data_IF_084143005564
#
_entry.id   IF_084143005564
#
_cell.length_a   1.000
_cell.length_b   1.000
_cell.length_c   1.000
_cell.angle_alpha   90.00
_cell.angle_beta   90.00
_cell.angle_gamma   90.00
#
_symmetry.space_group_name_H-M   'P 1'
#
loop_
_entity.id
_entity.type
_entity.pdbx_description
1 polymer ?
#
# COMPACT_ATOMS: atom_id res chain seq x y z
N UNK A 1 8.23 -3.51 1.86
CA UNK A 1 7.19 -3.44 2.95
C UNK A 1 7.45 -3.04 4.28
N UNK A 2 7.91 -3.82 5.14
CA UNK A 2 8.27 -3.89 6.73
C UNK A 2 9.30 -1.88 6.43
N UNK A 3 10.29 -2.19 5.98
CA UNK A 3 10.95 -0.89 5.75
C UNK A 3 10.32 0.63 5.23
N UNK A 4 9.28 0.02 4.10
CA UNK A 4 8.45 1.45 3.90
C UNK A 4 7.42 1.74 5.05
N UNK A 5 6.50 0.75 5.61
CA UNK A 5 6.12 1.20 7.24
C UNK A 5 6.95 2.23 7.75
N UNK A 6 8.20 1.41 8.16
CA UNK A 6 8.70 2.33 9.47
C UNK A 6 9.50 3.39 8.93
N UNK A 7 9.80 3.81 7.62
CA UNK A 7 9.74 5.24 6.81
C UNK A 7 8.97 5.88 7.06
N UNK A 8 7.94 5.98 7.19
CA UNK A 8 6.42 6.12 6.96
C UNK A 8 5.87 6.51 8.66
N UNK A 9 6.66 6.02 9.22
CA UNK A 9 5.48 6.28 10.66
C UNK A 9 4.76 4.91 11.01
N UNK A 10 4.71 3.98 9.90
CA UNK A 10 3.24 3.50 10.50
C UNK A 10 3.75 1.94 10.82
N UNK A 11 2.98 1.64 11.72
CA UNK A 11 3.34 0.25 12.88
C UNK A 11 3.41 -0.47 11.48
N UNK A 12 4.16 -1.94 11.80
CA UNK A 12 4.71 -2.93 11.19
C UNK A 12 3.87 -4.44 11.11
N UNK A 13 2.91 -4.14 12.37
CA UNK A 13 2.02 -5.20 12.27
C UNK A 13 0.94 -5.74 11.31
N UNK A 14 0.64 -7.36 11.05
CA UNK A 14 -0.32 -8.05 10.10
C UNK A 14 -0.85 -6.99 9.23
N UNK A 15 -1.84 -5.76 9.75
CA UNK A 15 -3.39 -4.92 9.48
C UNK A 15 -2.54 -4.03 8.73
N UNK A 16 -1.34 -3.29 9.23
CA UNK A 16 -0.74 -2.22 8.15
C UNK A 16 -0.08 -3.11 7.11
N UNK A 17 0.75 -4.12 7.21
CA UNK A 17 0.81 -5.13 5.50
C UNK A 17 0.22 -5.31 4.49
N UNK A 18 -1.00 -5.46 5.59
CA UNK A 18 -2.21 -6.56 4.17
C UNK A 18 -3.02 -4.92 3.93
N UNK A 19 -2.99 -3.85 4.46
CA UNK A 19 -3.94 -3.03 4.31
C UNK A 19 -3.54 -1.59 4.22
N UNK A 20 -2.41 -1.30 3.78
CA UNK A 20 -1.69 -0.71 3.11
C UNK A 20 -1.64 -0.46 1.65
N UNK A 21 -2.01 0.82 0.76
CA UNK A 21 -1.55 0.91 -0.54
C UNK A 21 -0.57 1.23 -0.90
N UNK A 22 0.14 0.71 -2.02
CA UNK A 22 1.65 0.79 -2.39
C UNK A 22 1.53 1.30 -3.83
N UNK A 23 2.20 2.07 -4.19
CA UNK A 23 2.27 2.39 -5.80
C UNK A 23 3.98 1.77 -6.11
N UNK A 24 3.09 1.40 -7.54
CA UNK A 24 4.68 0.68 -8.26
C UNK A 24 4.82 1.77 -9.12
N UNK A 25 6.07 2.03 -9.29
CA UNK A 25 7.18 3.26 -10.18
C UNK A 25 6.98 2.57 -11.34
N UNK A 26 6.61 2.56 -12.26
CA UNK A 26 6.95 1.42 -13.42
C UNK A 26 8.08 2.41 -14.12
N UNK A 27 8.40 3.88 -14.27
CA UNK A 27 9.06 5.03 -14.87
C UNK A 27 10.34 4.85 -14.03
N UNK A 28 10.70 4.26 -12.81
CA UNK A 28 11.71 4.40 -11.80
C UNK A 28 12.09 3.00 -11.20
N UNK A 29 12.44 2.00 -12.26
CA UNK A 29 13.55 1.01 -12.15
C UNK A 29 12.04 0.00 -11.01
N UNK A 30 11.30 0.43 -11.52
CA UNK A 30 10.15 -0.48 -10.97
C UNK A 30 10.15 -0.10 -9.47
N UNK A 31 10.56 0.57 -8.58
CA UNK A 31 10.50 0.62 -7.11
C UNK A 31 9.02 1.04 -6.49
N UNK A 32 8.98 0.34 -5.42
CA UNK A 32 7.65 0.30 -4.93
C UNK A 32 7.55 1.77 -3.86
N UNK A 33 6.54 2.58 -3.72
CA UNK A 33 6.84 3.06 -2.44
C UNK A 33 5.28 3.38 -1.88
N UNK A 34 5.25 3.88 -0.62
CA UNK A 34 4.00 3.67 -0.12
C UNK A 34 2.94 5.30 -0.20
N UNK A 35 1.88 4.51 -0.13
CA UNK A 35 1.11 5.00 -0.92
C UNK A 35 0.02 5.97 0.47
N UNK A 36 -0.89 4.80 1.47
CA UNK A 36 -1.45 4.73 2.54
C UNK A 36 -2.29 3.75 3.02
N UNK A 37 -2.60 3.85 4.39
CA UNK A 37 -2.91 3.04 4.83
C UNK A 37 -4.65 2.99 5.03
N UNK A 38 -5.35 1.86 4.78
CA UNK A 38 -6.85 1.74 4.71
C UNK A 38 -7.22 0.88 6.23
N UNK A 39 -7.64 2.04 6.51
CA UNK A 39 -8.03 1.74 8.68
C UNK A 39 -9.53 1.00 8.04
N UNK A 40 -10.65 0.42 7.21
CA UNK A 40 -11.63 0.02 6.80
C UNK A 40 -11.26 -1.09 5.77
N UNK A 41 -9.83 -1.40 5.62
CA UNK A 41 -9.11 -2.43 4.47
C UNK A 41 -9.26 -1.87 3.23
N UNK A 42 -8.35 -2.82 2.33
CA UNK A 42 -7.68 -2.30 1.07
C UNK A 42 -9.10 -3.39 0.30
N UNK A 43 -9.76 -2.86 -1.25
CA UNK A 43 -10.31 -3.51 -1.80
C UNK A 43 -9.78 -3.82 -3.56
N UNK A 44 -9.28 -4.89 -3.66
CA UNK A 44 -9.22 -5.14 -5.20
C UNK A 44 -9.93 -4.72 -6.00
N UNK A 45 -9.81 -3.46 -7.12
CA UNK A 45 -10.64 -3.37 -7.76
C UNK A 45 -10.36 -4.37 -9.42
N UNK A 46 -9.30 -5.16 -9.42
CA UNK A 46 -9.61 -5.93 -10.33
C UNK A 46 -8.26 -6.01 -11.51
N UNK A 47 -8.38 -6.90 -12.29
CA UNK A 47 -7.70 -6.55 -13.57
C UNK A 47 -7.82 -4.89 -14.41
N UNK A 48 -6.55 -4.91 -14.36
CA UNK A 48 -6.38 -2.75 -14.58
C UNK A 48 -6.95 -1.52 -13.93
N UNK A 49 -7.43 -1.86 -12.71
CA UNK A 49 -7.76 -0.90 -11.66
C UNK A 49 -6.72 -0.74 -10.92
N UNK A 50 -6.49 0.21 -10.37
CA UNK A 50 -5.95 0.62 -8.71
C UNK A 50 -6.73 0.35 -7.91
N UNK A 51 -5.86 -0.45 -6.71
CA UNK A 51 -6.73 -0.98 -5.70
C UNK A 51 -7.25 0.67 -4.77
N UNK A 52 -7.68 0.10 -3.86
CA UNK A 52 -8.50 1.54 -3.10
C UNK A 52 -8.86 0.80 -1.59
N UNK A 53 -9.05 2.13 -1.02
CA UNK A 53 -9.56 1.89 0.64
C UNK A 53 -11.17 1.55 0.95
N UNK A 54 -11.52 0.92 1.76
CA UNK A 54 -13.28 0.96 1.88
C UNK A 54 -13.37 1.94 2.58
N UNK A 55 -14.52 2.75 2.18
CA UNK A 55 -14.96 3.67 3.41
C UNK A 55 -15.95 3.55 4.06
#
# INVERSE_FOLDING_TARGET
MIELLNENGEPTDAEHMNDTLFNCNLTKDGSISFNSFCMFGCEDSGEGGDDFCQR
#
